data_IF_200765299067
#
_entry.id   IF_200765299067
#
_cell.length_a   1.000
_cell.length_b   1.000
_cell.length_c   1.000
_cell.angle_alpha   90.00
_cell.angle_beta   90.00
_cell.angle_gamma   90.00
#
_symmetry.space_group_name_H-M   'P 1'
#
loop_
_entity.id
_entity.type
_entity.pdbx_description
1 polymer ?
#
# COMPACT_ATOMS: atom_id res chain seq x y z
N UNK A 1 -6.77 -8.43 24.19
CA UNK A 1 -6.96 -8.18 22.63
C UNK A 1 -7.55 -8.91 22.16
N UNK A 2 -8.43 -9.88 22.36
CA UNK A 2 -9.22 -10.76 20.84
C UNK A 2 -10.53 -10.45 20.91
N UNK A 3 -11.55 -9.25 21.57
CA UNK A 3 -12.48 -9.06 21.94
C UNK A 3 -13.01 -7.95 20.70
N UNK A 4 -11.79 -7.31 20.14
CA UNK A 4 -12.71 -6.26 19.04
C UNK A 4 -12.71 -7.20 17.89
N UNK A 5 -11.76 -7.82 17.23
CA UNK A 5 -12.12 -9.06 15.69
C UNK A 5 -13.73 -9.92 15.69
N UNK A 6 -14.13 -9.75 16.93
CA UNK A 6 -15.36 -11.04 16.79
C UNK A 6 -16.78 -9.57 16.80
N UNK A 7 -16.37 -8.25 16.93
CA UNK A 7 -17.72 -7.15 17.02
C UNK A 7 -17.35 -6.80 15.62
N UNK A 8 -15.95 -6.32 14.29
CA UNK A 8 -15.88 -6.17 13.44
C UNK A 8 -16.31 -7.20 12.61
N UNK A 9 -16.27 -8.52 12.91
CA UNK A 9 -16.62 -9.50 11.83
C UNK A 9 -17.74 -9.84 11.94
N UNK A 10 -19.02 -10.12 12.96
CA UNK A 10 -20.25 -9.08 13.23
C UNK A 10 -20.87 -8.31 12.24
N UNK A 11 -20.35 -7.28 12.40
CA UNK A 11 -20.91 -6.04 12.02
C UNK A 11 -20.85 -6.03 10.25
N UNK A 12 -19.53 -7.02 10.29
CA UNK A 12 -19.42 -6.75 8.02
C UNK A 12 -20.39 -7.94 7.79
N UNK A 13 -20.85 -9.07 8.89
CA UNK A 13 -21.86 -10.17 8.59
C UNK A 13 -23.36 -10.06 8.53
N UNK A 14 -23.72 -9.20 9.67
CA UNK A 14 -25.33 -9.36 10.17
C UNK A 14 -25.34 -7.40 9.81
N UNK A 15 -24.43 -6.58 10.00
CA UNK A 15 -24.46 -5.43 9.69
C UNK A 15 -25.10 -4.51 8.65
N UNK A 16 -25.94 -3.23 8.70
CA UNK A 16 -26.44 -2.65 7.66
C UNK A 16 -25.14 -2.59 6.57
N UNK A 17 -25.37 -3.37 5.45
CA UNK A 17 -24.25 -3.28 4.31
C UNK A 17 -23.74 -1.46 3.97
N UNK A 18 -24.62 -0.54 3.99
CA UNK A 18 -24.17 0.93 4.02
C UNK A 18 -23.40 1.47 4.85
N UNK A 19 -23.64 1.15 6.22
CA UNK A 19 -22.81 1.16 7.60
C UNK A 19 -21.38 1.10 7.39
N UNK A 20 -21.69 -0.36 7.41
CA UNK A 20 -19.87 -0.89 7.23
C UNK A 20 -19.56 -0.23 6.22
N UNK A 21 -19.53 -0.53 4.88
CA UNK A 21 -19.35 0.42 3.50
C UNK A 21 -18.57 1.57 3.90
N UNK A 22 -19.42 2.74 4.56
CA UNK A 22 -19.04 3.79 5.14
C UNK A 22 -18.14 3.92 5.93
N UNK A 23 -18.32 3.17 7.09
CA UNK A 23 -17.28 3.22 8.13
C UNK A 23 -15.50 2.21 7.58
N UNK A 24 -15.87 1.63 6.60
CA UNK A 24 -14.49 0.83 6.14
C UNK A 24 -14.01 1.96 5.08
N UNK A 25 -14.82 2.56 4.19
CA UNK A 25 -14.07 3.25 2.98
C UNK A 25 -13.99 5.04 3.71
N UNK A 26 -14.56 5.31 4.46
CA UNK A 26 -14.21 6.45 5.44
C UNK A 26 -13.01 7.23 5.59
N UNK A 27 -12.33 6.15 6.11
CA UNK A 27 -10.90 6.31 6.45
C UNK A 27 -9.92 6.05 4.90
N UNK A 28 -10.59 5.03 4.52
CA UNK A 28 -9.85 4.77 3.20
C UNK A 28 -9.45 6.12 2.35
N UNK A 29 -11.06 6.89 1.82
CA UNK A 29 -11.02 7.82 1.52
C UNK A 29 -10.18 9.12 1.71
N UNK A 30 -10.20 8.99 3.23
CA UNK A 30 -8.96 10.35 4.28
C UNK A 30 -7.94 10.11 3.54
N UNK A 31 -7.46 8.75 3.86
CA UNK A 31 -5.77 8.39 3.51
C UNK A 31 -5.77 8.33 2.13
N UNK A 32 -6.22 8.60 1.25
CA UNK A 32 -6.41 9.15 -0.43
C UNK A 32 -5.91 10.21 -0.46
N UNK A 33 -6.80 11.35 0.21
CA UNK A 33 -7.02 13.20 0.37
C UNK A 33 -5.90 13.08 0.70
N UNK A 34 -5.25 12.68 2.07
CA UNK A 34 -4.15 12.77 2.45
C UNK A 34 -2.63 12.34 1.53
N UNK A 35 -2.48 11.98 1.04
CA UNK A 35 -1.44 11.31 -0.18
C UNK A 35 -1.86 12.50 -1.33
N UNK A 36 -3.21 12.54 -2.03
CA UNK A 36 -3.09 13.78 -3.06
C UNK A 36 -2.42 15.24 -2.51
N UNK A 37 -2.66 15.34 -1.36
CA UNK A 37 -2.24 16.64 -0.90
C UNK A 37 -0.66 16.76 -0.82
N UNK A 38 -0.14 15.52 0.17
CA UNK A 38 1.15 15.20 -0.28
C UNK A 38 2.10 15.59 -1.05
N UNK A 39 1.41 14.29 -2.23
CA UNK A 39 2.21 14.88 -3.98
C UNK A 39 1.27 16.41 -4.44
N UNK A 40 0.72 16.79 -4.16
CA UNK A 40 0.20 18.34 -4.66
C UNK A 40 1.91 19.68 -3.89
N UNK A 41 1.32 19.19 -2.46
CA UNK A 41 2.88 19.85 -1.58
C UNK A 41 4.20 19.82 -1.99
N UNK A 42 4.53 18.29 -2.51
CA UNK A 42 5.63 18.06 -2.97
C UNK A 42 6.00 18.55 -4.51
N UNK A 43 5.18 18.78 -5.19
CA UNK A 43 5.14 19.56 -6.31
C UNK A 43 5.37 20.87 -6.38
N UNK A 44 4.23 21.77 -5.68
CA UNK A 44 4.54 22.65 -5.00
C UNK A 44 6.09 23.04 -4.65
N UNK A 45 6.39 22.61 -3.52
CA UNK A 45 7.84 22.81 -3.27
C UNK A 45 8.93 22.66 -4.17
N UNK A 46 8.76 21.87 -4.76
CA UNK A 46 10.07 21.17 -6.00
C UNK A 46 9.79 22.42 -7.18
N UNK A 47 8.65 22.64 -7.85
CA UNK A 47 8.41 23.70 -8.49
C UNK A 47 8.92 25.28 -7.84
N UNK A 48 8.56 25.49 -6.88
CA UNK A 48 9.37 26.58 -6.26
C UNK A 48 11.19 26.61 -6.36
N UNK A 49 11.32 25.59 -6.19
CA UNK A 49 13.21 25.75 -6.20
C UNK A 49 13.39 26.05 -7.51
N UNK A 50 12.86 26.46 -8.37
CA UNK A 50 13.31 26.84 -10.16
C UNK A 50 12.82 25.97 -11.07
N UNK A 51 13.09 26.07 -12.36
CA UNK A 51 13.22 25.25 -13.63
C UNK A 51 13.79 23.98 -13.51
N UNK A 52 15.36 23.83 -13.11
CA UNK A 52 16.38 22.99 -12.74
C UNK A 52 15.69 21.77 -12.06
N UNK A 53 15.50 21.86 -10.71
CA UNK A 53 15.05 20.48 -9.39
C UNK A 53 13.44 20.05 -10.60
N UNK A 54 12.36 20.99 -10.84
CA UNK A 54 11.27 20.62 -11.79
C UNK A 54 11.49 19.56 -13.35
N UNK A 55 12.66 19.82 -14.03
CA UNK A 55 13.11 19.24 -15.12
C UNK A 55 13.60 17.80 -14.65
N UNK A 56 14.49 17.60 -13.75
CA UNK A 56 14.97 16.60 -13.22
C UNK A 56 13.75 15.85 -12.71
N UNK A 57 12.96 16.47 -11.75
CA UNK A 57 11.77 15.46 -11.87
C UNK A 57 11.31 15.01 -12.66
N UNK A 58 10.82 15.21 -13.92
CA UNK A 58 10.16 15.35 -14.91
C UNK A 58 11.17 13.92 -15.90
N UNK A 59 12.03 14.19 -15.29
CA UNK A 59 12.95 13.07 -16.29
C UNK A 59 13.54 11.74 -15.33
N UNK A 60 12.99 11.48 -13.80
CA UNK A 60 12.91 10.62 -12.85
C UNK A 60 11.62 10.34 -12.82
N UNK A 61 10.76 10.98 -13.63
CA UNK A 61 9.10 10.58 -13.17
C UNK A 61 8.74 9.50 -14.01
N UNK A 62 9.51 8.71 -15.06
CA UNK A 62 9.37 7.38 -15.64
C UNK A 62 9.78 6.30 -14.91
N UNK A 63 11.37 6.87 -13.71
CA UNK A 63 11.78 5.61 -13.28
C UNK A 63 11.31 5.51 -12.11
N UNK A 64 10.36 6.84 -11.60
CA UNK A 64 9.56 6.23 -10.66
C UNK A 64 8.48 5.50 -10.43
N UNK A 65 7.67 5.85 -11.67
CA UNK A 65 6.01 4.86 -11.78
C UNK A 65 6.60 3.82 -12.08
N UNK A 66 7.57 3.31 -13.03
CA UNK A 66 8.04 2.29 -12.71
C UNK A 66 8.59 1.40 -11.65
N UNK A 67 9.04 2.06 -10.65
CA UNK A 67 9.31 1.49 -9.24
C UNK A 67 8.04 1.05 -8.51
N UNK A 68 7.30 2.25 -8.60
CA UNK A 68 6.09 2.44 -8.16
C UNK A 68 5.22 1.35 -8.61
N UNK A 69 5.08 0.88 -9.80
CA UNK A 69 4.33 -0.08 -10.53
C UNK A 69 4.96 -1.55 -9.96
N UNK A 70 5.74 -1.86 -10.41
CA UNK A 70 6.40 -2.89 -9.31
C UNK A 70 5.97 -3.30 -7.72
N UNK A 71 6.28 -1.86 -6.52
CA UNK A 71 5.66 -2.29 -5.79
C UNK A 71 4.56 -2.32 -5.66
N UNK A 72 3.61 -1.81 -6.39
CA UNK A 72 2.02 -1.59 -6.27
C UNK A 72 1.64 -3.58 -6.73
N UNK A 73 2.14 -3.99 -7.97
CA UNK A 73 2.48 -5.24 -7.98
C UNK A 73 2.51 -6.19 -6.98
N UNK A 74 3.57 -6.12 -6.06
CA UNK A 74 3.87 -6.82 -4.77
C UNK A 74 2.93 -7.06 -3.92
N UNK A 75 2.20 -5.16 -3.58
CA UNK A 75 1.30 -5.50 -2.25
C UNK A 75 0.35 -5.94 -2.90
N UNK A 76 -0.30 -5.65 -3.66
CA UNK A 76 -1.89 -6.52 -4.02
C UNK A 76 -1.35 -7.65 -4.22
N UNK A 77 -0.44 -8.51 -5.19
CA UNK A 77 0.31 -9.77 -4.80
C UNK A 77 -0.23 -10.46 -3.59
N UNK A 78 0.52 -9.76 -2.29
CA UNK A 78 1.15 -10.23 -1.04
C UNK A 78 -0.06 -9.95 -0.63
N UNK A 79 -1.03 -8.88 -0.49
CA UNK A 79 -2.63 -8.25 0.06
C UNK A 79 -3.34 -10.49 -0.45
N UNK A 80 -3.39 -10.52 -1.67
CA UNK A 80 -4.60 -11.22 -2.50
C UNK A 80 -3.86 -12.98 -1.76
N UNK A 81 -2.61 -13.32 -1.74
CA UNK A 81 -2.14 -14.49 -0.94
C UNK A 81 -2.16 -14.51 0.35
N UNK A 82 -2.46 -13.66 1.11
CA UNK A 82 -2.72 -13.36 2.20
C UNK A 82 -4.27 -13.50 2.67
N UNK A 83 -4.78 -12.59 2.45
CA UNK A 83 -6.24 -13.03 2.21
C UNK A 83 -6.94 -13.76 2.06
N UNK A 84 -6.58 -14.86 1.22
CA UNK A 84 -6.97 -16.47 0.74
C UNK A 84 -6.68 -17.43 2.07
N UNK A 85 -5.52 -17.16 2.55
CA UNK A 85 -5.39 -18.17 3.97
C UNK A 85 -5.78 -17.25 5.05
N UNK A 86 -6.47 -16.22 5.40
CA UNK A 86 -7.80 -15.99 6.66
C UNK A 86 -8.51 -16.21 5.96
N UNK A 87 -9.22 -16.10 4.91
CA UNK A 87 -10.37 -17.18 4.39
C UNK A 87 -10.42 -18.44 4.81
N UNK A 88 -9.42 -18.94 4.39
CA UNK A 88 -9.50 -20.85 4.53
C UNK A 88 -8.98 -20.90 6.30
N UNK A 89 -8.90 -20.04 7.01
CA UNK A 89 -9.14 -20.22 8.04
C UNK A 89 -7.15 -20.73 9.10
N UNK A 90 -6.82 -20.99 8.21
CA UNK A 90 -5.50 -21.40 8.21
C UNK A 90 -4.18 -20.51 8.75
N UNK A 91 -4.33 -20.02 10.05
CA UNK A 91 -3.64 -19.08 10.72
C UNK A 91 -1.93 -19.28 10.59
N UNK A 92 -1.35 -20.70 10.54
CA UNK A 92 -0.26 -21.42 10.96
C UNK A 92 0.12 -21.00 9.28
N UNK A 93 -0.61 -21.21 8.01
CA UNK A 93 0.48 -21.18 6.96
C UNK A 93 0.31 -19.41 6.27
N UNK A 94 -0.67 -18.87 7.09
CA UNK A 94 -0.54 -17.25 6.54
C UNK A 94 0.87 -16.70 7.27
N UNK A 95 1.06 -17.15 8.83
CA UNK A 95 2.58 -16.55 9.31
C UNK A 95 3.64 -17.31 8.79
N UNK A 96 3.70 -18.22 8.13
CA UNK A 96 5.11 -18.75 7.29
C UNK A 96 4.60 -17.82 5.94
N UNK A 97 3.88 -17.75 5.63
CA UNK A 97 3.96 -16.71 3.79
C UNK A 97 3.77 -15.95 4.46
N UNK A 98 3.44 -15.15 5.38
CA UNK A 98 3.96 -13.34 5.47
C UNK A 98 5.38 -13.70 6.02
N UNK A 99 6.03 -14.49 6.70
CA UNK A 99 7.63 -14.19 6.62
C UNK A 99 8.50 -14.02 5.48
N UNK A 100 7.65 -15.40 4.31
CA UNK A 100 8.54 -15.55 3.25
C UNK A 100 7.96 -14.41 2.31
N UNK A 101 7.08 -13.66 2.33
CA UNK A 101 6.60 -12.60 1.64
C UNK A 101 7.53 -11.28 1.78
N UNK A 102 7.66 -11.19 2.92
CA UNK A 102 8.67 -10.26 3.50
C UNK A 102 9.71 -10.28 3.56
N UNK A 103 10.32 -11.60 3.85
CA UNK A 103 11.83 -11.54 3.13
C UNK A 103 11.82 -11.38 1.44
N UNK A 104 10.78 -11.98 0.96
CA UNK A 104 11.41 -11.74 -0.32
C UNK A 104 10.87 -9.90 -0.77
N UNK A 105 10.27 -9.60 0.08
CA UNK A 105 10.17 -8.11 -0.48
C UNK A 105 10.80 -7.34 -0.01
N UNK A 106 11.83 -7.64 1.02
CA UNK A 106 13.18 -7.13 1.28
C UNK A 106 14.25 -7.68 0.21
N UNK A 107 14.41 -8.85 -0.62
CA UNK A 107 14.96 -9.07 -1.09
C UNK A 107 15.00 -8.20 -2.70
N UNK A 108 13.49 -7.72 -2.79
CA UNK A 108 13.24 -7.55 -3.85
C UNK A 108 13.44 -5.31 -3.87
N UNK A 109 13.47 -4.77 -2.77
CA UNK A 109 13.61 -3.76 -2.49
C UNK A 109 15.20 -3.47 -2.62
N UNK A 110 16.26 -4.21 -2.02
CA UNK A 110 17.23 -4.36 -2.04
C UNK A 110 17.84 -4.21 -3.48
N UNK A 111 17.69 -4.90 -4.31
CA UNK A 111 17.54 -5.17 -6.09
C UNK A 111 17.37 -3.73 -6.55
N UNK A 112 16.18 -3.58 -5.99
CA UNK A 112 15.47 -2.36 -6.74
C UNK A 112 16.35 -1.04 -6.79
N UNK A 113 16.58 -1.10 -5.11
CA UNK A 113 17.70 0.29 -4.66
C UNK A 113 19.08 0.53 -5.52
N UNK A 114 19.54 -0.73 -5.67
CA UNK A 114 20.66 -1.74 -6.39
C UNK A 114 21.15 -0.77 -7.70
N UNK A 115 19.66 -1.14 -8.27
CA UNK A 115 19.40 -0.49 -9.92
C UNK A 115 19.17 0.96 -9.77
N UNK A 116 18.43 1.37 -8.92
CA UNK A 116 18.20 2.75 -9.12
C UNK A 116 19.22 3.24 -8.58
N UNK A 117 20.42 3.20 -7.94
CA UNK A 117 21.83 3.78 -7.61
C UNK A 117 22.26 3.97 -9.17
N UNK A 118 22.69 2.46 -10.14
CA UNK A 118 23.33 2.65 -11.01
C UNK A 118 22.81 3.31 -12.28
#
# INVERSE_FOLDING_TARGET
>A
MSTNKSKTRELILNGNLYKVLFLISFPIVITNIIQAFYDLTDMFYVGKLGAMPLSALSLAGPVNFFIMAIAMGMATGSISLMSKCIGEGNFSRFSRYAGQLIALNFVLSLFVTICAFF
#
